data_IF_249349771910
#
_entry.id   IF_249349771910
#
_cell.length_a   1.000
_cell.length_b   1.000
_cell.length_c   1.000
_cell.angle_alpha   90.00
_cell.angle_beta   90.00
_cell.angle_gamma   90.00
#
_symmetry.space_group_name_H-M   'P 1'
#
loop_
_entity.id
_entity.type
_entity.pdbx_description
1 polymer ?
#
# COMPACT_ATOMS: atom_id res chain seq x y z
N UNK A 1 2.47 1.04 33.12
CA UNK A 1 2.75 -0.31 32.45
C UNK A 1 2.15 0.33 30.37
N UNK A 2 3.02 0.31 30.20
CA UNK A 2 2.57 0.68 28.38
C UNK A 2 1.50 -0.45 27.84
N UNK A 3 0.59 -0.26 27.44
CA UNK A 3 -0.05 -1.40 26.58
C UNK A 3 0.54 -1.84 25.45
N UNK A 4 1.06 -3.15 25.63
CA UNK A 4 1.79 -3.54 24.30
C UNK A 4 0.60 -4.03 22.97
N UNK A 5 -0.59 -3.76 23.23
CA UNK A 5 -1.33 -3.13 21.78
C UNK A 5 -1.08 -1.94 21.47
N UNK A 6 -0.62 -0.82 22.34
CA UNK A 6 0.02 0.36 21.47
C UNK A 6 1.63 0.50 21.17
N UNK A 7 2.32 -0.02 21.11
CA UNK A 7 3.61 -0.71 20.25
C UNK A 7 3.67 -0.55 19.01
N UNK A 8 4.37 0.61 18.66
CA UNK A 8 4.42 0.82 16.95
C UNK A 8 4.59 -0.67 15.95
N UNK A 9 3.75 -0.79 15.13
CA UNK A 9 3.81 -1.61 13.84
C UNK A 9 5.20 -2.06 13.36
N UNK A 10 5.78 -2.90 13.74
CA UNK A 10 7.00 -3.16 12.69
C UNK A 10 7.50 -2.63 11.44
N UNK A 11 7.57 -2.27 10.52
CA UNK A 11 8.25 -1.70 9.47
C UNK A 11 9.82 -2.54 8.55
N UNK A 12 9.00 -3.19 7.55
CA UNK A 12 9.96 -3.50 6.89
C UNK A 12 10.49 -2.86 5.53
N UNK A 13 11.60 -2.65 5.23
CA UNK A 13 11.61 -1.70 3.84
C UNK A 13 11.74 -2.55 2.63
N UNK A 14 11.56 -1.83 2.11
CA UNK A 14 11.95 -1.80 0.48
C UNK A 14 13.43 -1.09 -0.13
N UNK A 15 13.83 -1.95 -0.88
CA UNK A 15 14.64 -1.10 -1.79
C UNK A 15 13.73 -0.16 -2.85
N UNK A 16 14.02 1.09 -3.20
CA UNK A 16 13.27 2.19 -3.37
C UNK A 16 13.29 2.07 -5.37
N UNK A 17 14.03 1.24 -6.19
CA UNK A 17 13.87 1.28 -7.27
C UNK A 17 13.20 0.21 -7.65
N UNK A 18 13.41 -1.30 -6.73
CA UNK A 18 12.63 -2.46 -7.02
C UNK A 18 11.45 -2.13 -6.58
N UNK A 19 10.97 -1.15 -5.36
CA UNK A 19 9.37 -1.31 -4.94
C UNK A 19 8.55 -0.50 -6.36
N UNK A 20 9.49 0.70 -6.54
CA UNK A 20 8.81 1.62 -7.90
C UNK A 20 8.60 0.60 -9.05
N UNK A 21 9.66 0.20 -9.24
CA UNK A 21 9.51 -0.91 -11.07
C UNK A 21 8.37 -1.72 -10.29
N UNK A 22 8.09 -2.47 -9.41
CA UNK A 22 6.91 -3.51 -9.31
C UNK A 22 5.44 -2.60 -9.38
N UNK A 23 5.43 -1.67 -8.45
CA UNK A 23 3.86 -0.82 -8.98
C UNK A 23 3.99 -0.50 -10.28
N UNK A 24 4.98 -0.20 -11.17
CA UNK A 24 5.04 0.18 -12.67
C UNK A 24 4.36 -0.89 -13.08
N UNK A 25 5.03 -1.93 -12.89
CA UNK A 25 4.56 -3.17 -13.48
C UNK A 25 3.14 -2.91 -13.83
N UNK A 26 2.40 -2.76 -12.34
CA UNK A 26 1.05 -3.22 -12.54
C UNK A 26 0.17 -2.57 -13.02
N UNK A 27 0.65 -0.62 -12.46
CA UNK A 27 -0.11 -0.18 -12.47
C UNK A 27 0.89 1.28 -13.48
N UNK A 28 -0.14 1.81 -14.58
CA UNK A 28 0.32 3.24 -15.40
C UNK A 28 0.51 4.18 -14.31
N UNK A 29 1.21 5.25 -14.61
CA UNK A 29 1.60 6.32 -14.00
C UNK A 29 -0.09 7.11 -13.58
N UNK A 30 -0.65 7.45 -14.30
CA UNK A 30 -2.68 7.54 -13.94
C UNK A 30 -3.07 7.21 -12.70
N UNK A 31 -3.43 5.48 -13.30
CA UNK A 31 -3.43 4.82 -12.34
C UNK A 31 -2.78 5.00 -10.77
N UNK A 32 -1.39 5.20 -10.83
CA UNK A 32 -0.73 5.32 -9.36
C UNK A 32 -1.23 6.82 -8.80
N UNK A 33 -1.64 7.59 -9.81
CA UNK A 33 -1.90 8.89 -9.56
C UNK A 33 -3.28 9.03 -9.02
N UNK A 34 -4.22 8.30 -9.26
CA UNK A 34 -5.81 8.24 -8.66
C UNK A 34 -5.48 7.27 -7.55
N UNK A 35 -4.87 6.22 -6.92
CA UNK A 35 -4.34 5.82 -6.05
C UNK A 35 -3.88 6.20 -4.86
N UNK A 36 -3.30 7.82 -5.59
CA UNK A 36 -2.62 8.81 -4.69
C UNK A 36 -3.92 9.55 -3.77
N UNK A 37 -4.77 10.21 -4.71
CA UNK A 37 -6.20 10.68 -4.97
C UNK A 37 -6.87 9.96 -3.49
N UNK A 38 -7.21 8.70 -4.30
CA UNK A 38 -8.13 7.71 -3.40
C UNK A 38 -7.61 7.91 -1.90
N UNK A 39 -6.46 7.51 -1.65
CA UNK A 39 -5.55 7.83 -0.45
C UNK A 39 -6.16 9.19 0.30
N UNK A 40 -5.86 10.39 -0.37
CA UNK A 40 -6.22 11.75 0.40
C UNK A 40 -7.71 11.85 0.53
N UNK A 41 -8.46 11.08 -0.65
CA UNK A 41 -9.92 10.73 -0.23
C UNK A 41 -10.87 9.96 1.10
N UNK A 42 -9.67 9.51 1.63
CA UNK A 42 -9.94 8.24 2.26
C UNK A 42 -10.79 7.27 1.64
N UNK A 43 -10.27 6.27 1.10
CA UNK A 43 -11.28 5.13 0.09
C UNK A 43 -11.61 3.68 0.90
N UNK A 44 -12.59 3.73 1.47
CA UNK A 44 -12.52 1.90 1.36
C UNK A 44 -13.22 1.43 0.40
N UNK A 45 -12.71 0.04 -0.13
CA UNK A 45 -13.44 -0.61 -1.22
C UNK A 45 -14.15 -2.24 -0.24
N UNK A 46 -14.33 -3.09 -0.97
CA UNK A 46 -14.99 -4.26 -0.18
C UNK A 46 -13.64 -5.24 -0.15
N UNK A 47 -12.60 -4.97 -0.52
CA UNK A 47 -11.03 -5.48 0.22
C UNK A 47 -10.13 -5.40 1.06
N UNK A 48 -10.11 -3.62 0.34
CA UNK A 48 -9.15 -2.23 0.41
C UNK A 48 -9.42 -1.14 1.73
N UNK A 49 -8.69 -0.87 1.92
CA UNK A 49 -8.70 0.74 2.36
C UNK A 49 -7.46 1.63 2.34
N UNK A 50 -8.04 2.44 1.73
CA UNK A 50 -6.79 3.71 0.69
C UNK A 50 -6.95 4.51 1.87
N UNK A 51 -5.92 5.17 1.94
CA UNK A 51 -5.33 6.15 3.40
C UNK A 51 -3.99 7.26 3.36
N UNK A 52 -4.30 8.30 4.12
CA UNK A 52 -3.09 9.24 3.95
C UNK A 52 -3.14 9.62 5.37
N UNK A 53 -2.11 9.12 5.93
CA UNK A 53 -1.64 10.10 6.90
C UNK A 53 -0.19 10.41 7.09
N UNK A 54 0.26 11.78 7.76
CA UNK A 54 1.68 11.90 8.02
C UNK A 54 2.70 11.97 6.70
N UNK A 55 2.35 12.72 5.87
CA UNK A 55 2.68 13.13 4.46
C UNK A 55 3.10 11.20 4.06
N UNK A 56 2.60 9.97 4.06
CA UNK A 56 2.60 8.97 3.53
C UNK A 56 1.17 8.09 2.90
N UNK A 57 1.49 7.60 1.58
CA UNK A 57 0.20 6.97 1.34
C UNK A 57 0.22 5.54 2.15
N UNK A 58 -1.34 5.08 2.52
CA UNK A 58 -1.27 3.39 3.10
C UNK A 58 -2.13 2.71 2.14
N UNK A 59 -2.36 1.49 1.47
CA UNK A 59 -3.20 0.29 0.97
C UNK A 59 -3.13 -0.91 2.15
N UNK A 60 -4.11 -0.89 2.75
CA UNK A 60 -4.28 -1.70 3.64
C UNK A 60 -5.51 -3.00 3.17
N UNK A 61 -4.86 -4.10 2.88
CA UNK A 61 -5.88 -5.36 2.49
C UNK A 61 -6.18 -5.76 4.12
N UNK A 62 -7.89 -5.77 3.98
CA UNK A 62 -8.47 -5.84 5.16
C UNK A 62 -8.38 -7.01 5.43
N UNK A 63 -8.69 -8.36 4.88
CA UNK A 63 -8.83 -10.11 5.50
C UNK A 63 -7.16 -10.22 5.70
N UNK A 64 -6.00 -9.59 5.20
CA UNK A 64 -5.08 -10.14 5.82
C UNK A 64 -4.27 -9.65 6.85
N UNK A 65 -4.44 -8.60 6.84
CA UNK A 65 -3.88 -6.90 7.62
C UNK A 65 -2.60 -6.82 7.38
N UNK A 66 -2.40 -6.62 5.78
CA UNK A 66 -1.26 -6.48 5.29
C UNK A 66 -1.58 -4.85 4.68
N UNK A 67 -0.23 -4.17 4.78
CA UNK A 67 -0.07 -2.74 5.30
C UNK A 67 0.84 -2.62 4.66
N UNK A 68 0.82 -1.86 3.03
CA UNK A 68 1.57 -1.38 2.22
C UNK A 68 2.02 0.17 2.16
N UNK A 69 2.55 0.68 2.73
CA UNK A 69 2.67 2.29 2.75
C UNK A 69 4.36 3.38 2.05
N UNK A 70 4.34 4.08 1.52
CA UNK A 70 5.51 4.94 0.91
C UNK A 70 5.38 6.54 1.05
N UNK A 71 6.02 6.39 1.90
CA UNK A 71 6.34 8.50 1.30
C UNK A 71 6.38 8.86 0.50
N UNK A 72 5.63 9.96 -0.12
CA UNK A 72 5.77 11.17 -1.53
C UNK A 72 6.06 10.34 -2.65
N UNK A 73 5.59 10.31 -4.13
CA UNK A 73 5.48 9.89 -5.33
C UNK A 73 6.82 8.36 -5.06
N UNK A 74 6.43 7.12 -4.09
CA UNK A 74 7.62 6.45 -4.12
C UNK A 74 8.70 6.29 -3.96
N UNK A 75 9.17 7.62 -2.95
CA UNK A 75 9.88 7.98 -3.12
C UNK A 75 11.13 8.18 -1.56
N UNK A 76 11.26 7.52 -0.83
CA UNK A 76 11.86 7.62 0.61
C UNK A 76 11.40 6.30 1.35
N UNK A 77 10.28 6.30 2.26
CA UNK A 77 9.81 5.11 3.13
C UNK A 77 8.67 4.43 2.08
N UNK A 78 9.49 3.25 1.85
CA UNK A 78 8.89 1.64 0.87
C UNK A 78 8.89 0.93 2.03
N UNK A 79 7.14 0.30 2.73
CA UNK A 79 7.51 -0.63 3.99
C UNK A 79 6.29 -1.24 3.70
N UNK A 80 6.54 -2.70 4.26
CA UNK A 80 5.25 -3.54 4.77
C UNK A 80 5.38 -3.61 6.09
N UNK A 81 4.39 -4.02 6.63
CA UNK A 81 4.37 -4.58 8.23
C UNK A 81 4.49 -5.80 8.34
N UNK A 82 4.74 -6.84 7.69
CA UNK A 82 4.87 -8.06 7.87
C UNK A 82 6.74 -8.50 7.51
N UNK A 83 7.18 -9.05 8.35
CA UNK A 83 8.31 -9.82 8.09
C UNK A 83 8.69 -11.10 6.93
N UNK A 84 9.47 -10.82 6.30
CA UNK A 84 9.91 -11.74 5.30
C UNK A 84 8.75 -11.80 3.73
N UNK A 85 8.54 -10.16 3.66
CA UNK A 85 7.48 -9.98 2.54
C UNK A 85 8.09 -9.84 1.57
N UNK A 86 7.75 -10.37 0.33
CA UNK A 86 8.57 -10.38 -0.92
C UNK A 86 8.29 -9.25 -1.90
N UNK A 87 9.27 -9.15 -2.87
CA UNK A 87 8.93 -7.79 -4.11
C UNK A 87 7.63 -8.99 -5.09
N UNK A 88 7.84 -10.50 -5.10
CA UNK A 88 6.52 -11.08 -5.58
C UNK A 88 5.16 -11.38 -4.79
N UNK A 89 5.17 -11.04 -3.13
CA UNK A 89 4.40 -10.93 -2.72
C UNK A 89 3.84 -9.52 -2.97
N UNK A 90 4.40 -8.48 -3.18
CA UNK A 90 4.35 -7.02 -3.42
C UNK A 90 3.43 -6.79 -4.54
N UNK A 91 3.72 -7.81 -5.91
CA UNK A 91 3.45 -8.09 -6.71
C UNK A 91 1.80 -8.47 -7.08
N UNK A 92 1.95 -9.34 -6.47
CA UNK A 92 0.38 -10.01 -5.96
C UNK A 92 -0.58 -9.12 -5.32
N UNK A 93 -0.27 -8.69 -4.06
CA UNK A 93 -0.71 -7.26 -3.22
C UNK A 93 -1.82 -6.51 -4.24
N UNK A 94 -0.45 -5.68 -5.17
CA UNK A 94 -0.97 -5.05 -6.13
C UNK A 94 -1.76 -5.27 -7.00
N UNK A 95 -2.12 -6.64 -7.44
CA UNK A 95 -2.93 -7.03 -8.90
C UNK A 95 -3.89 -7.14 -7.76
N UNK A 96 -4.17 -8.14 -6.66
CA UNK A 96 -5.39 -8.06 -6.07
C UNK A 96 -5.88 -6.68 -6.04
N UNK A 97 -5.79 -5.44 -5.31
CA UNK A 97 -6.23 -4.12 -5.66
C UNK A 97 -6.22 -3.53 -6.93
N UNK A 98 -5.67 -4.28 -7.83
CA UNK A 98 -5.95 -3.95 -9.25
C UNK A 98 -7.50 -4.02 -9.86
N UNK A 99 -7.49 -5.28 -9.56
CA UNK A 99 -9.12 -6.04 -9.58
C UNK A 99 -10.09 -5.41 -8.92
N UNK A 100 -9.92 -5.61 -7.17
CA UNK A 100 -10.98 -4.77 -6.25
C UNK A 100 -11.44 -3.29 -6.94
N UNK A 101 -10.36 -2.45 -7.26
CA UNK A 101 -10.51 -1.22 -8.24
C UNK A 101 -11.05 -1.59 -9.16
N UNK A 102 -11.32 -2.72 -10.29
CA UNK A 102 -12.10 -2.62 -11.33
C UNK A 102 -13.28 -2.86 -11.30
N UNK A 103 -13.74 -3.42 -10.14
CA UNK A 103 -14.79 -4.03 -9.83
C UNK A 103 -16.10 -2.85 -9.10
N UNK A 104 -15.25 -1.49 -9.00
CA UNK A 104 -16.07 -0.21 -8.33
C UNK A 104 -16.36 0.41 -10.31
N UNK A 105 -16.23 0.12 -11.12
CA UNK A 105 -16.08 1.15 -12.73
C UNK A 105 -17.93 0.40 -13.04
N UNK A 106 -18.85 -0.32 -12.15
CA UNK A 106 -20.24 -0.15 -12.38
C UNK A 106 -21.21 0.98 -12.10
#
# INVERSE_FOLDING_TARGET
MYSQYLDDLPQYHFEREDFVKVFRNVFTSDEIFDIEVMCQGVKNTEDFLLYYADDEFYIIHLASGTIINYYKHLGRTNTCNKEGFTLEDLKDFLLLLKEDLKDMSV
#
